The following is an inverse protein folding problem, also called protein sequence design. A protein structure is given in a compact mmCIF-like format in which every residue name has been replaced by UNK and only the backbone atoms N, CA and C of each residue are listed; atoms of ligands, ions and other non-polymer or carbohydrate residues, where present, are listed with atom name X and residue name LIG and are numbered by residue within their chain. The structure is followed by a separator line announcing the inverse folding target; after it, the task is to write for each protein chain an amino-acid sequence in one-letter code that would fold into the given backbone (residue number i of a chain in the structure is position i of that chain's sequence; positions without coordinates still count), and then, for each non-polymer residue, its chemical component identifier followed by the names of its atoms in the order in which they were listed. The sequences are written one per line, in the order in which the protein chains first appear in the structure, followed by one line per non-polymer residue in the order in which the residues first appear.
data_IF_753847235326
#
_entry.id   IF_753847235326
#
_cell.length_a   1.000
_cell.length_b   1.000
_cell.length_c   1.000
_cell.angle_alpha   90.00
_cell.angle_beta   90.00
_cell.angle_gamma   90.00
#
_symmetry.space_group_name_H-M   'P 1'
#
loop_
_entity.id
_entity.type
_entity.pdbx_description
1 polymer ?
#
# COMPACT_ATOMS: atom_id res chain seq x y z
N UNK A 1 -12.94 4.02 -3.41
CA UNK A 1 -11.06 3.57 -3.41
C UNK A 1 -11.35 2.21 -2.91
N UNK A 2 -10.66 0.91 -3.49
CA UNK A 2 -10.22 -0.20 -3.29
C UNK A 2 -9.58 -0.42 -2.23
N UNK A 3 -9.76 -0.92 -0.81
CA UNK A 3 -9.19 -1.30 0.37
C UNK A 3 -8.64 -2.58 -0.12
N UNK A 4 -7.55 -2.22 0.11
CA UNK A 4 -6.16 -4.22 -0.34
C UNK A 4 -6.02 -5.12 0.71
N UNK A 5 -5.79 -4.14 2.01
CA UNK A 5 -5.72 -4.53 3.28
C UNK A 5 -5.69 -4.00 4.41
N UNK A 6 -6.27 -5.01 5.61
CA UNK A 6 -5.85 -4.07 7.20
C UNK A 6 -4.94 -5.40 7.83
N UNK A 7 -4.36 -4.35 8.29
CA UNK A 7 -3.19 -4.49 9.68
C UNK A 7 -3.09 -3.84 11.07
N UNK A 8 -4.18 -3.88 11.69
CA UNK A 8 -3.72 -3.30 13.00
C UNK A 8 -4.20 -1.68 13.32
N UNK A 9 -5.30 -1.38 12.26
CA UNK A 9 -5.37 -0.44 12.39
C UNK A 9 -5.51 0.72 10.81
N UNK A 10 -4.16 0.21 10.13
CA UNK A 10 -3.76 0.27 9.08
C UNK A 10 -4.60 0.05 8.15
N UNK A 11 -4.80 0.79 7.28
CA UNK A 11 -5.54 0.31 5.76
C UNK A 11 -4.75 0.63 4.74
N UNK A 12 -4.59 -0.04 3.77
CA UNK A 12 -3.88 -0.43 2.62
C UNK A 12 -4.65 -0.06 1.54
N UNK A 13 -5.06 0.46 0.61
CA UNK A 13 -6.00 0.72 -0.46
C UNK A 13 -5.23 1.35 -1.60
N UNK A 14 -5.94 1.53 -2.69
CA UNK A 14 -5.57 1.68 -4.28
C UNK A 14 -6.30 3.28 -4.48
N UNK A 15 -6.27 3.89 -5.02
CA UNK A 15 -7.00 5.47 -5.79
C UNK A 15 -7.37 4.90 -6.94
N UNK A 16 -8.51 5.11 -7.51
CA UNK A 16 -9.40 3.91 -9.12
C UNK A 16 -8.17 4.67 -10.31
N UNK A 17 -7.90 5.81 -10.55
CA UNK A 17 -6.90 6.59 -11.40
C UNK A 17 -5.37 6.21 -11.15
N UNK A 18 -5.08 5.39 -10.63
CA UNK A 18 -3.59 4.91 -10.21
C UNK A 18 -2.87 4.68 -11.50
N UNK A 19 -1.67 5.07 -11.70
CA UNK A 19 -0.73 4.53 -12.85
C UNK A 19 0.76 4.15 -12.31
N UNK A 20 1.71 3.49 -13.31
CA UNK A 20 2.74 3.32 -12.47
C UNK A 20 3.63 4.45 -12.38
N UNK A 21 4.71 4.30 -11.73
CA UNK A 21 4.76 2.97 -10.41
C UNK A 21 3.82 2.11 -9.84
N UNK A 22 4.05 1.36 -9.40
CA UNK A 22 2.62 0.46 -8.25
C UNK A 22 2.95 1.70 -7.34
N UNK A 23 1.66 2.02 -6.59
CA UNK A 23 2.15 2.52 -5.15
C UNK A 23 0.53 2.32 -4.30
N UNK A 24 0.83 2.51 -3.06
CA UNK A 24 -0.61 2.26 -2.20
C UNK A 24 -0.41 2.95 -0.86
N UNK A 25 -2.08 3.75 -1.15
CA UNK A 25 -1.85 4.60 0.21
C UNK A 25 -2.13 4.10 1.37
N UNK A 26 -1.38 4.35 2.67
CA UNK A 26 -1.29 3.82 3.88
C UNK A 26 -2.09 4.95 4.79
N UNK A 27 -3.46 4.42 5.55
CA UNK A 27 -4.10 5.37 6.65
C UNK A 27 -3.69 5.04 7.41
N UNK A 28 -3.77 5.72 8.96
CA UNK A 28 -3.62 5.42 10.31
C UNK A 28 -3.85 6.70 11.02
N UNK A 29 -4.68 6.66 11.98
CA UNK A 29 -4.52 7.72 12.81
C UNK A 29 -4.80 8.73 12.27
N UNK A 30 -5.77 9.31 11.49
CA UNK A 30 -5.83 10.55 10.51
C UNK A 30 -4.91 10.94 9.82
N UNK A 31 -3.69 10.16 9.61
CA UNK A 31 -2.85 10.51 8.80
C UNK A 31 -2.59 9.18 7.76
N UNK A 32 -1.57 9.71 6.45
CA UNK A 32 -1.90 8.54 5.36
C UNK A 32 -0.62 9.28 4.50
N UNK A 33 0.28 8.21 4.11
CA UNK A 33 1.26 8.41 3.15
C UNK A 33 1.08 7.42 2.11
N UNK A 34 1.71 7.82 1.08
CA UNK A 34 1.90 6.98 -0.49
C UNK A 34 3.19 6.93 -0.42
N UNK A 35 3.29 5.17 -0.38
CA UNK A 35 4.29 4.21 -0.79
C UNK A 35 4.33 3.48 -1.91
N UNK A 36 5.38 4.13 -2.99
CA UNK A 36 5.72 3.68 -4.32
C UNK A 36 6.37 2.33 -4.53
N UNK A 37 6.38 1.25 -4.95
CA UNK A 37 7.04 0.65 -4.96
C UNK A 37 7.59 0.40 -6.26
N UNK A 38 9.12 0.23 -5.63
CA UNK A 38 9.67 0.64 -7.17
C UNK A 38 10.28 -1.19 -7.57
N UNK A 39 10.37 -1.66 -8.05
CA UNK A 39 10.51 -3.09 -8.61
C UNK A 39 11.39 -3.50 -9.73
N UNK A 40 12.26 -4.54 -9.37
CA UNK A 40 12.94 -4.55 -10.58
C UNK A 40 13.38 -6.10 -10.65
N UNK A 41 13.21 -6.85 -12.02
CA UNK A 41 12.56 -8.43 -12.01
C UNK A 41 12.56 -8.64 -11.40
N UNK A 42 11.12 -8.64 -10.51
CA UNK A 42 9.97 -9.10 -9.71
C UNK A 42 10.59 -8.50 -8.45
N UNK A 43 11.54 -8.29 -8.00
CA UNK A 43 11.94 -8.05 -7.09
C UNK A 43 11.39 -6.38 -6.41
N UNK A 44 11.13 -6.31 -5.42
CA UNK A 44 10.99 -5.26 -4.74
C UNK A 44 12.44 -4.98 -4.07
N UNK A 45 12.44 -2.92 -4.92
CA UNK A 45 14.19 -2.74 -4.38
C UNK A 45 14.44 -1.87 -3.90
N UNK A 46 12.84 -0.28 -3.68
CA UNK A 46 13.46 0.21 -3.07
C UNK A 46 11.42 0.91 -2.83
N UNK A 47 11.17 1.85 -1.73
CA UNK A 47 10.10 2.11 -1.16
C UNK A 47 10.27 3.44 -0.90
N UNK A 48 9.59 4.16 -2.12
CA UNK A 48 9.79 6.31 -1.92
C UNK A 48 7.97 6.40 -1.00
N UNK A 49 8.61 7.06 -0.20
CA UNK A 49 7.19 7.88 0.54
C UNK A 49 7.13 8.80 -0.01
N UNK A 50 5.71 9.41 -0.58
CA UNK A 50 5.41 10.70 -0.56
C UNK A 50 4.23 11.12 0.65
N UNK A 51 4.17 12.16 0.50
CA UNK A 51 3.03 12.78 1.24
C UNK A 51 2.32 12.80 0.28
N UNK A 52 0.65 13.06 1.07
CA UNK A 52 -0.61 13.35 0.26
C UNK A 52 -1.16 15.04 0.50
N UNK A 53 -1.35 15.83 -0.17
CA UNK A 53 -1.63 16.78 -0.25
C UNK A 53 -2.77 17.09 0.87
N UNK A 54 -2.60 18.17 1.21
CA UNK A 54 -3.68 18.48 2.79
C UNK A 54 -4.02 17.23 3.93
N UNK A 55 -3.32 16.42 3.90
CA UNK A 55 -3.62 15.24 4.98
C UNK A 55 -1.80 14.95 5.45
N UNK A 56 -1.85 15.16 6.62
CA UNK A 56 -0.55 14.83 7.44
C UNK A 56 -0.11 13.51 7.48
N UNK A 57 1.25 13.57 7.08
CA UNK A 57 1.68 12.29 7.12
C UNK A 57 1.82 11.31 8.42
N UNK A 58 1.99 9.63 7.96
CA UNK A 58 2.27 8.82 9.03
C UNK A 58 3.47 9.75 9.68
N UNK A 59 3.38 9.12 11.05
CA UNK A 59 4.41 9.24 12.27
C UNK A 59 5.57 8.34 11.68
N UNK A 60 6.74 8.71 11.91
CA UNK A 60 7.89 8.03 11.64
C UNK A 60 8.00 6.51 12.43
N UNK A 61 7.15 6.17 13.47
CA UNK A 61 6.79 4.59 13.67
C UNK A 61 5.83 4.39 12.69
N UNK A 62 4.63 4.44 12.63
CA UNK A 62 3.79 4.23 11.26
C UNK A 62 4.48 3.95 9.74
N UNK A 63 5.10 4.53 9.72
CA UNK A 63 5.66 4.70 8.18
C UNK A 63 6.85 3.70 8.44
N UNK A 64 7.69 3.36 9.24
CA UNK A 64 7.61 1.76 9.42
C UNK A 64 7.25 0.77 9.91
N UNK A 65 6.33 0.83 10.33
CA UNK A 65 5.56 -0.44 10.46
C UNK A 65 5.01 -0.62 8.74
N UNK A 66 4.19 0.79 8.19
CA UNK A 66 3.89 0.34 7.05
C UNK A 66 5.02 -0.30 5.72
N UNK A 67 6.21 0.26 6.26
CA UNK A 67 7.13 0.08 4.92
C UNK A 67 7.19 -1.81 5.47
N UNK A 68 7.46 -2.31 6.75
CA UNK A 68 7.73 -3.59 7.21
C UNK A 68 6.58 -4.57 6.54
N UNK A 69 5.90 -3.83 6.28
CA UNK A 69 4.17 -4.93 6.11
C UNK A 69 4.12 -4.81 4.34
N UNK A 70 4.85 -3.70 3.65
CA UNK A 70 4.87 -3.92 2.60
C UNK A 70 5.85 -4.83 2.14
N UNK A 71 6.84 -4.64 3.00
CA UNK A 71 8.28 -5.61 2.59
C UNK A 71 7.93 -7.51 2.51
N UNK A 72 7.01 -7.18 3.38
CA UNK A 72 6.39 -8.26 3.59
C UNK A 72 5.40 -9.02 2.77
N UNK A 73 4.49 -7.94 2.48
CA UNK A 73 3.36 -8.70 1.20
C UNK A 73 3.43 -7.72 0.12
N UNK A 74 4.75 -7.18 -0.65
CA UNK A 74 4.70 -6.63 -1.65
C UNK A 74 4.16 -7.90 -2.67
N UNK A 75 4.11 -9.10 -2.94
CA UNK A 75 3.80 -9.72 -4.16
C UNK A 75 2.50 -9.77 -4.11
N UNK A 76 1.41 -9.47 -3.18
CA UNK A 76 0.17 -10.00 -2.81
C UNK A 76 -0.14 -8.42 -3.02
N UNK A 77 0.38 -7.68 -3.06
CA UNK A 77 0.06 -5.96 -3.45
C UNK A 77 0.14 -5.99 -4.98
N UNK A 78 1.06 -6.26 -5.48
CA UNK A 78 1.22 -6.64 -6.81
C UNK A 78 0.14 -7.13 -7.42
N UNK A 79 -0.15 -8.01 -7.08
CA UNK A 79 -1.28 -9.19 -7.51
C UNK A 79 -2.17 -8.53 -7.43
N UNK A 80 -2.77 -8.11 -6.51
CA UNK A 80 -4.08 -7.16 -6.15
C UNK A 80 -3.98 -5.96 -7.26
N UNK A 81 -2.91 -4.93 -7.32
CA UNK A 81 -2.51 -4.18 -8.32
C UNK A 81 -3.22 -4.55 -9.81
N UNK A 82 -2.07 -5.51 -9.93
CA UNK A 82 -2.73 -6.53 -11.40
C UNK A 82 -4.22 -6.80 -11.98
N UNK A 83 -4.74 -7.18 -11.05
CA UNK A 83 -6.03 -7.87 -10.96
C UNK A 83 -7.13 -6.63 -11.20
N UNK A 84 -6.67 -5.48 -10.27
CA UNK A 84 -7.74 -4.50 -10.36
C UNK A 84 -7.46 -3.30 -11.48
N UNK A 85 -6.04 -2.72 -11.95
CA UNK A 85 -5.88 -1.77 -13.00
C UNK A 85 -5.64 -2.68 -14.00
N UNK A 86 -5.09 -3.67 -14.45
CA UNK A 86 -5.00 -4.09 -15.70
C UNK A 86 -6.20 -5.40 -16.35
N UNK A 87 -6.28 -6.59 -15.32
CA UNK A 87 -7.45 -7.17 -15.45
C UNK A 87 -8.82 -6.90 -15.28
N UNK A 88 -9.08 -5.35 -14.88
CA UNK A 88 -10.15 -4.77 -14.12
C UNK A 88 -11.59 -5.09 -13.24
N UNK A 89 -10.94 -6.13 -12.97
CA UNK A 89 -11.38 -7.18 -12.12
C UNK A 89 -11.72 -6.60 -10.02
N UNK A 90 -12.81 -6.92 -9.98
CA UNK A 90 -13.23 -6.50 -8.34
C UNK A 90 -11.96 -7.27 -7.66
N UNK A 91 -11.27 -6.69 -6.26
CA UNK A 91 -10.37 -7.26 -5.17
C UNK A 91 -10.99 -7.34 -4.13
N UNK A 92 -10.29 -7.80 -2.82
CA UNK A 92 -11.03 -8.20 -1.74
C UNK A 92 -10.17 -7.91 -0.76
N UNK A 93 -10.46 -6.89 0.61
CA UNK A 93 -9.81 -6.30 1.10
C UNK A 93 -9.29 -7.71 2.26
N UNK A 94 -8.28 -7.98 2.31
CA UNK A 94 -7.47 -9.05 3.04
C UNK A 94 -7.22 -8.12 4.63
N UNK A 95 -8.31 -9.20 6.02
CA UNK A 95 -7.36 -8.71 6.95
C UNK A 95 -6.11 -9.68 7.61
N UNK A 96 -5.24 -9.17 7.70
CA UNK A 96 -3.99 -9.65 8.79
C UNK A 96 -3.76 -9.34 9.91
N UNK A 97 -4.29 -10.27 11.21
CA UNK A 97 -4.27 -10.36 12.18
C UNK A 97 -3.42 -11.33 13.01
N UNK A 98 -2.10 -11.39 12.13
CA UNK A 98 -0.88 -11.62 12.78
C UNK A 98 0.26 -11.01 12.95
N UNK A 99 0.96 -10.53 13.79
CA UNK A 99 2.23 -9.90 13.70
C UNK A 99 3.10 -9.80 12.95
N UNK A 100 3.89 -9.07 11.91
CA UNK A 100 4.58 -9.64 11.03
C UNK A 100 6.33 -9.42 11.94
#
# INVERSE_FOLDING_TARGET
MPKIFEYFGFIFYFFSNEHEPIHVHVQHDGRESIFELIMMDGKLIEIKIRTKHGVPSLSDKDQKTAIEFIQKYYKNIIEKWVKFFVMKQRIRSTKITKKI
#
